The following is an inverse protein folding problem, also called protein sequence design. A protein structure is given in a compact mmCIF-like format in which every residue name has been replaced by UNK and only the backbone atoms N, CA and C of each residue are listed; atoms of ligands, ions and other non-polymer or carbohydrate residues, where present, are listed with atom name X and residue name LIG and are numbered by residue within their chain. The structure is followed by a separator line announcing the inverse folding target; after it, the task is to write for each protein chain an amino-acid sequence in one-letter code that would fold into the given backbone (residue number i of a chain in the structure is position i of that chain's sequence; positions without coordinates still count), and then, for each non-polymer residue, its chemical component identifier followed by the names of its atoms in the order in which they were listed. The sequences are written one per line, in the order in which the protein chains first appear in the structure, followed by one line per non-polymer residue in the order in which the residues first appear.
data_IF_581867541663
#
_entry.id   IF_581867541663
#
_cell.length_a   1.000
_cell.length_b   1.000
_cell.length_c   1.000
_cell.angle_alpha   90.00
_cell.angle_beta   90.00
_cell.angle_gamma   90.00
#
_symmetry.space_group_name_H-M   'P 1'
#
loop_
_entity.id
_entity.type
_entity.pdbx_description
1 polymer ?
#
# COMPACT_ATOMS: atom_id res chain seq x y z
N UNK A 1 26.38 -24.64 -16.27
CA UNK A 1 25.64 -24.30 -15.63
C UNK A 1 24.20 -24.02 -15.62
N UNK A 2 23.57 -24.61 -14.93
CA UNK A 2 22.05 -23.72 -15.13
C UNK A 2 21.77 -23.61 -13.57
N UNK A 3 20.67 -22.10 -13.96
CA UNK A 3 20.58 -21.81 -12.22
C UNK A 3 18.51 -22.24 -12.56
N UNK A 4 18.53 -22.70 -11.49
CA UNK A 4 16.60 -23.23 -10.93
C UNK A 4 16.17 -21.65 -10.58
N UNK A 5 14.80 -21.99 -11.02
CA UNK A 5 14.30 -20.96 -9.82
C UNK A 5 14.15 -21.14 -8.35
N UNK A 6 14.24 -22.49 -7.85
CA UNK A 6 14.41 -22.68 -6.24
C UNK A 6 15.67 -22.28 -5.49
N UNK A 7 16.90 -21.98 -6.99
CA UNK A 7 17.89 -21.36 -6.23
C UNK A 7 17.94 -19.97 -6.14
N UNK A 8 17.05 -19.33 -6.66
CA UNK A 8 17.21 -17.98 -6.81
C UNK A 8 15.52 -17.72 -5.46
N UNK A 9 15.11 -18.18 -5.08
CA UNK A 9 13.37 -17.83 -4.57
C UNK A 9 12.99 -18.65 -3.85
N UNK A 10 13.40 -19.85 -3.46
CA UNK A 10 12.58 -20.85 -1.95
C UNK A 10 13.55 -20.24 -0.86
N UNK A 11 15.09 -19.70 -0.88
CA UNK A 11 15.08 -19.19 0.88
C UNK A 11 13.80 -17.86 1.07
N UNK A 12 13.84 -17.05 -0.07
CA UNK A 12 13.17 -15.72 -0.46
C UNK A 12 11.47 -16.35 0.40
N UNK A 13 10.80 -17.37 -0.27
CA UNK A 13 9.48 -17.59 0.00
C UNK A 13 9.50 -18.30 1.12
N UNK A 14 10.02 -18.79 2.15
CA UNK A 14 10.71 -19.35 3.39
C UNK A 14 10.71 -18.06 4.15
N UNK A 15 11.45 -17.22 3.96
CA UNK A 15 11.44 -15.96 5.10
C UNK A 15 10.39 -15.13 4.58
N UNK A 16 9.87 -14.88 3.84
CA UNK A 16 8.56 -13.99 3.21
C UNK A 16 7.47 -14.65 4.42
N UNK A 17 7.23 -15.96 3.71
CA UNK A 17 6.16 -16.71 4.40
C UNK A 17 6.30 -16.44 6.42
N UNK A 18 7.39 -16.82 6.46
CA UNK A 18 7.47 -16.85 8.14
C UNK A 18 7.08 -15.56 8.55
N UNK A 19 7.94 -14.58 7.93
CA UNK A 19 7.46 -12.54 8.49
C UNK A 19 6.12 -12.82 8.30
N UNK A 20 5.30 -13.37 7.24
CA UNK A 20 4.03 -12.76 6.69
C UNK A 20 3.22 -12.63 7.78
N UNK A 21 2.65 -13.97 8.14
CA UNK A 21 1.96 -15.13 8.94
C UNK A 21 2.32 -14.99 10.16
N UNK A 22 3.73 -14.63 10.71
CA UNK A 22 4.25 -14.85 12.10
C UNK A 22 5.44 -14.14 12.83
N UNK A 23 5.86 -13.58 12.31
CA UNK A 23 6.72 -12.33 12.72
C UNK A 23 6.72 -10.80 11.89
N UNK A 24 5.48 -10.21 11.46
CA UNK A 24 5.67 -8.79 11.02
C UNK A 24 4.79 -8.18 12.40
N UNK A 25 5.29 -7.30 12.52
CA UNK A 25 5.32 -6.48 13.72
C UNK A 25 3.74 -5.24 13.50
N UNK A 26 2.65 -5.88 13.39
CA UNK A 26 1.49 -5.60 13.42
C UNK A 26 0.86 -4.11 13.97
N UNK A 27 1.73 -3.63 14.96
CA UNK A 27 1.70 -2.23 15.78
C UNK A 27 2.25 -1.17 15.09
N UNK A 28 3.58 -1.98 14.14
CA UNK A 28 4.02 -0.85 13.19
C UNK A 28 3.66 -0.75 12.05
N UNK A 29 2.98 -1.68 11.88
CA UNK A 29 1.63 -1.97 10.46
C UNK A 29 0.80 -0.90 10.44
N UNK A 30 0.13 -1.51 11.59
CA UNK A 30 -1.27 -0.13 11.69
C UNK A 30 -0.81 1.15 11.63
N UNK A 31 0.45 1.74 12.11
CA UNK A 31 0.88 3.05 12.07
C UNK A 31 1.00 3.44 10.78
N UNK A 32 2.31 2.53 10.20
CA UNK A 32 2.64 2.63 8.45
C UNK A 32 1.75 3.06 8.06
N UNK A 33 0.15 1.92 8.17
CA UNK A 33 -0.67 2.15 7.35
C UNK A 33 -1.45 4.07 7.08
N UNK A 34 -1.47 4.39 8.23
CA UNK A 34 -1.95 5.96 9.28
C UNK A 34 -0.71 6.62 8.50
N UNK A 35 0.16 6.58 8.98
CA UNK A 35 1.27 7.42 7.88
C UNK A 35 0.82 7.45 6.59
N UNK A 36 1.14 6.48 5.92
CA UNK A 36 0.84 6.58 4.39
C UNK A 36 -0.45 6.80 4.12
N UNK A 37 -1.53 7.01 4.76
CA UNK A 37 -2.67 7.82 4.20
C UNK A 37 -2.42 8.94 4.67
N UNK A 38 -2.50 9.64 5.63
CA UNK A 38 -1.71 10.62 6.14
C UNK A 38 -0.99 11.60 5.23
N UNK A 39 0.39 11.07 4.77
CA UNK A 39 0.91 11.36 3.80
C UNK A 39 0.04 11.83 2.66
N UNK A 40 -0.23 10.70 1.65
CA UNK A 40 -1.59 10.97 0.71
C UNK A 40 -1.97 11.92 0.70
N UNK A 41 -3.07 11.71 2.43
CA UNK A 41 -4.13 13.09 1.86
C UNK A 41 -3.23 14.36 2.19
N UNK A 42 -1.96 14.36 2.59
CA UNK A 42 -1.63 15.80 2.83
C UNK A 42 -1.17 16.51 1.37
N UNK A 43 -0.23 15.23 0.41
CA UNK A 43 0.30 15.47 -0.87
C UNK A 43 -0.88 15.97 -1.69
N UNK A 44 -2.38 15.49 -1.65
CA UNK A 44 -3.13 16.06 -2.34
C UNK A 44 -3.55 17.33 -2.03
N UNK A 45 -3.64 17.62 -0.78
CA UNK A 45 -4.01 18.56 -0.04
C UNK A 45 -3.68 20.12 0.03
N UNK A 46 -2.61 20.03 -0.77
CA UNK A 46 -1.57 20.94 -1.14
C UNK A 46 -2.48 22.52 -2.37
N UNK A 47 -1.90 23.26 -2.28
CA UNK A 47 -2.11 24.13 -3.24
C UNK A 47 -2.10 23.71 -4.44
N UNK A 48 -1.10 23.13 -4.95
CA UNK A 48 -0.65 22.54 -6.08
C UNK A 48 -0.46 20.99 -5.82
N UNK A 49 -1.54 19.78 -5.91
CA UNK A 49 -1.18 18.75 -5.49
C UNK A 49 -0.27 18.09 -6.32
N UNK A 50 -0.09 16.75 -5.42
CA UNK A 50 1.44 15.96 -6.19
C UNK A 50 0.99 14.31 -6.49
N UNK A 51 -0.48 14.39 -7.24
CA UNK A 51 -0.59 13.00 -7.51
C UNK A 51 0.60 11.59 -7.43
N UNK A 52 1.30 11.79 -8.41
CA UNK A 52 1.87 10.82 -8.21
C UNK A 52 3.10 10.19 -6.92
N UNK A 53 3.50 11.41 -6.48
CA UNK A 53 3.75 11.11 -4.75
C UNK A 53 2.91 10.36 -4.02
N UNK A 54 1.62 10.92 -4.06
CA UNK A 54 0.46 10.42 -3.40
C UNK A 54 -0.30 8.97 -3.49
N UNK A 55 0.44 8.80 -5.19
CA UNK A 55 -0.27 7.13 -5.40
C UNK A 55 0.74 6.41 -5.02
N UNK A 56 2.39 6.62 -4.77
CA UNK A 56 3.05 5.69 -4.11
C UNK A 56 2.78 5.49 -2.71
N UNK A 57 1.90 6.62 -1.80
CA UNK A 57 1.67 6.16 -0.53
C UNK A 57 0.46 5.37 -0.47
N UNK A 58 -0.65 5.25 -1.51
CA UNK A 58 -1.33 4.39 -1.76
C UNK A 58 -0.82 2.72 -1.90
N UNK A 59 0.05 2.83 -2.83
CA UNK A 59 1.00 1.31 -2.95
C UNK A 59 1.44 1.23 -1.36
N UNK A 60 2.15 1.65 -0.48
CA UNK A 60 2.23 1.59 0.56
C UNK A 60 1.56 1.22 1.81
N UNK A 61 0.10 2.10 1.63
CA UNK A 61 -0.73 1.81 2.13
C UNK A 61 -1.71 0.00 2.01
N UNK A 62 -1.92 0.35 0.78
CA UNK A 62 -2.29 -1.29 0.01
C UNK A 62 -1.28 -2.97 0.47
N UNK A 63 0.10 -2.52 0.69
CA UNK A 63 1.09 -3.47 0.92
C UNK A 63 1.08 -3.51 2.36
N UNK A 64 1.06 -2.35 3.23
CA UNK A 64 0.88 -2.98 4.93
C UNK A 64 -0.44 -3.35 5.08
N UNK A 65 -1.48 -3.22 4.59
CA UNK A 65 -3.05 -4.12 5.01
C UNK A 65 -2.63 -5.14 4.22
N UNK A 66 -1.93 -5.78 3.19
CA UNK A 66 -1.70 -7.43 2.82
C UNK A 66 -1.05 -7.60 3.81
N UNK A 67 -0.54 -7.13 4.20
CA UNK A 67 0.87 -7.62 5.76
C UNK A 67 -0.14 -7.94 6.76
N UNK A 68 -1.43 -6.90 7.19
CA UNK A 68 -1.80 -7.34 8.75
C UNK A 68 -2.87 -8.37 8.20
N UNK A 69 -3.06 -8.50 6.94
CA UNK A 69 -4.40 -9.45 6.77
C UNK A 69 -3.77 -10.74 6.79
N UNK A 70 -2.69 -10.67 6.26
CA UNK A 70 -1.86 -11.94 6.47
C UNK A 70 -1.43 -12.39 7.76
N UNK A 71 -1.41 -11.73 8.87
CA UNK A 71 -1.02 -11.78 9.63
C UNK A 71 -1.80 -12.22 10.55
N UNK A 72 -3.34 -11.96 10.13
CA UNK A 72 -5.35 -12.40 10.97
C UNK A 72 -5.21 -11.42 11.67
N UNK A 73 -4.60 -10.16 11.85
CA UNK A 73 -5.09 -9.46 12.53
C UNK A 73 -6.79 -8.40 12.29
N UNK A 74 -7.00 -8.40 11.23
CA UNK A 74 -8.15 -7.79 10.52
C UNK A 74 -8.88 -8.88 10.06
N UNK A 75 -10.24 -8.08 11.16
CA UNK A 75 -11.38 -8.84 10.83
C UNK A 75 -11.96 -8.75 9.44
N UNK A 76 -13.44 -9.90 8.75
CA UNK A 76 -13.68 -9.69 7.72
C UNK A 76 -14.20 -8.12 7.56
N UNK A 77 -15.15 -7.42 8.82
CA UNK A 77 -15.21 -6.35 8.21
C UNK A 77 -14.63 -5.34 8.54
N UNK A 78 -13.71 -5.21 9.29
CA UNK A 78 -12.43 -4.46 9.06
C UNK A 78 -11.61 -4.48 7.56
N UNK A 79 -11.49 -5.94 7.49
CA UNK A 79 -11.08 -5.89 5.78
C UNK A 79 -11.50 -4.88 4.73
N UNK A 80 -13.38 -5.05 4.85
CA UNK A 80 -14.01 -4.08 4.27
C UNK A 80 -13.79 -2.46 4.37
N UNK A 81 -13.87 -2.17 5.27
CA UNK A 81 -12.81 -0.74 5.44
C UNK A 81 -11.89 -0.47 5.31
N UNK A 82 -10.64 -1.16 5.58
CA UNK A 82 -9.48 -0.50 4.68
C UNK A 82 -9.07 -0.96 3.19
N UNK A 83 -10.01 -1.65 2.50
CA UNK A 83 -10.06 -1.66 1.39
C UNK A 83 -10.94 -0.46 0.99
N UNK A 84 -12.14 -0.25 1.16
CA UNK A 84 -12.58 1.04 1.26
C UNK A 84 -11.25 2.64 0.60
N UNK A 85 -10.60 2.29 3.00
CA UNK A 85 -9.74 3.44 2.50
C UNK A 85 -8.47 3.83 1.45
N UNK A 86 -8.07 2.34 1.57
CA UNK A 86 -6.60 2.17 -0.08
C UNK A 86 -7.80 3.06 -1.60
N UNK A 87 -9.25 2.61 -1.76
CA UNK A 87 -9.71 2.71 -2.44
C UNK A 87 -9.89 4.02 -2.82
N UNK A 88 -10.46 4.91 -2.02
CA UNK A 88 -10.74 6.21 -1.65
C UNK A 88 -9.49 7.01 -2.29
N UNK A 89 -8.08 6.71 -1.69
CA UNK A 89 -7.34 7.98 -1.73
C UNK A 89 -6.62 7.17 -3.60
N UNK A 90 -6.56 6.05 -3.63
CA UNK A 90 -5.95 5.78 -4.99
C UNK A 90 -7.19 6.61 -6.09
N UNK A 91 -8.25 6.54 -5.91
CA UNK A 91 -9.52 7.44 -6.93
C UNK A 91 -8.96 9.11 -6.56
N UNK A 92 -8.75 9.70 -5.53
CA UNK A 92 -8.37 10.92 -5.51
C UNK A 92 -6.85 11.32 -6.08
N UNK A 93 -6.31 10.78 -5.88
CA UNK A 93 -4.70 10.47 -6.88
C UNK A 93 -5.17 10.31 -8.51
N UNK A 94 -6.47 9.98 -8.82
CA UNK A 94 -6.47 9.51 -9.89
C UNK A 94 -6.86 11.06 -10.75
N UNK A 95 -8.26 11.41 -9.45
CA UNK A 95 -8.81 12.48 -9.82
C UNK A 95 -7.91 13.76 -10.24
N UNK A 96 -6.86 14.02 -9.34
CA UNK A 96 -5.78 14.72 -9.23
C UNK A 96 -4.93 14.77 -10.47
N UNK A 97 -4.43 13.40 -10.79
CA UNK A 97 -3.60 13.06 -12.24
C UNK A 97 -4.13 13.49 -13.11
N UNK A 98 -5.55 13.25 -13.43
CA UNK A 98 -6.47 13.76 -14.54
C UNK A 98 -6.29 15.41 -14.80
N UNK A 99 -5.88 16.07 -13.93
CA UNK A 99 -6.27 17.94 -13.81
C UNK A 99 -4.47 18.36 -14.31
N UNK A 100 -3.61 17.46 -14.41
CA UNK A 100 -2.49 18.09 -14.99
C UNK A 100 -2.36 17.50 -16.51
N UNK A 101 -1.17 18.03 -16.59
CA UNK A 101 -1.29 17.67 -18.36
C UNK A 101 -0.35 16.64 -19.09
N UNK A 102 -0.15 16.09 -17.95
CA UNK A 102 0.34 14.47 -18.69
C UNK A 102 -0.80 13.82 -18.57
N UNK A 103 -2.19 13.86 -17.78
CA UNK A 103 -3.78 13.31 -17.76
C UNK A 103 -4.59 13.72 -18.46
N UNK A 104 -4.32 14.88 -19.32
CA UNK A 104 -4.78 15.41 -20.56
C UNK A 104 -6.23 16.34 -19.70
N UNK A 105 -5.44 16.99 -18.35
CA UNK A 105 -6.11 18.00 -17.46
C UNK A 105 -5.23 19.38 -18.74
N UNK A 106 -6.08 20.77 -18.96
CA UNK A 106 -5.78 21.96 -19.05
C UNK A 106 -5.18 22.84 -18.49
#
# INVERSE_FOLDING_TARGET
DRVTYGDVFHQAEVEYSAHNFEAANTEMLFRHFEDAEKECAALLDREQPLPLPAYDQVIKASHNFNLLDARGVISVTERQAYIGRVRTLAKRCAEEWLKTPAGGGA
#
